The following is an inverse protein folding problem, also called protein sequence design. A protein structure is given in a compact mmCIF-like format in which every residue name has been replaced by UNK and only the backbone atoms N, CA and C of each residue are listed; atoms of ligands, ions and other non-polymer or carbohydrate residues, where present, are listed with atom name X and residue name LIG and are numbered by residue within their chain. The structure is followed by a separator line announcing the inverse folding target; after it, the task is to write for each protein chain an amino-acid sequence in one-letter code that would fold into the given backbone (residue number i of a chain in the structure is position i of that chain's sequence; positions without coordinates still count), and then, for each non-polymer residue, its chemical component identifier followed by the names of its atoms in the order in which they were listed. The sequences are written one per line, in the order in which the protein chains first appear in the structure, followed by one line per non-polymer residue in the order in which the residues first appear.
data_IF_326714420361
#
_entry.id   IF_326714420361
#
_cell.length_a   1.000
_cell.length_b   1.000
_cell.length_c   1.000
_cell.angle_alpha   90.00
_cell.angle_beta   90.00
_cell.angle_gamma   90.00
#
_symmetry.space_group_name_H-M   'P 1'
#
loop_
_entity.id
_entity.type
_entity.pdbx_description
1 polymer ?
#
# COMPACT_ATOMS: atom_id res chain seq x y z
N UNK A 1 9.41 13.10 35.90
CA UNK A 1 9.29 14.04 34.41
C UNK A 1 9.20 13.15 32.84
N UNK A 2 8.18 11.91 33.02
CA UNK A 2 7.77 11.21 32.45
C UNK A 2 8.51 10.99 30.78
N UNK A 3 9.64 10.66 30.58
CA UNK A 3 9.95 10.73 29.31
C UNK A 3 9.20 9.83 28.44
N UNK A 4 7.82 9.89 28.05
CA UNK A 4 7.36 8.77 27.20
C UNK A 4 8.12 8.56 25.77
N UNK A 5 9.21 7.49 26.04
CA UNK A 5 9.79 7.03 24.75
C UNK A 5 9.16 6.84 23.96
N UNK A 6 8.91 6.76 22.20
CA UNK A 6 8.38 6.18 21.66
C UNK A 6 9.37 4.75 21.25
N UNK A 7 8.48 3.60 21.96
CA UNK A 7 9.21 2.90 21.55
C UNK A 7 8.53 1.52 20.70
N UNK A 8 8.73 2.21 19.48
CA UNK A 8 8.41 0.90 17.95
C UNK A 8 9.39 0.42 18.37
N UNK A 9 9.65 -1.17 18.98
CA UNK A 9 10.59 -1.90 19.27
C UNK A 9 10.49 -2.90 17.92
N UNK A 10 11.49 -2.53 17.34
CA UNK A 10 12.32 -3.71 15.88
C UNK A 10 11.85 -5.14 16.13
N UNK A 11 11.49 -5.07 17.10
CA UNK A 11 10.42 -6.73 17.13
C UNK A 11 9.33 -7.15 17.32
N UNK A 12 8.06 -5.83 17.16
CA UNK A 12 6.92 -5.45 17.15
C UNK A 12 6.73 -4.75 15.66
N UNK A 13 7.73 -3.98 14.81
CA UNK A 13 8.01 -3.63 13.75
C UNK A 13 7.61 -4.68 12.33
N UNK A 14 8.31 -5.32 12.85
CA UNK A 14 9.02 -6.57 12.20
C UNK A 14 7.53 -7.58 11.56
N UNK A 15 6.35 -7.59 12.35
CA UNK A 15 5.91 -8.48 11.81
C UNK A 15 5.26 -7.39 10.31
N UNK A 16 4.99 -6.40 10.90
CA UNK A 16 4.28 -4.81 9.45
C UNK A 16 5.31 -5.33 8.16
N UNK A 17 6.62 -5.15 8.92
CA UNK A 17 7.74 -5.24 7.79
C UNK A 17 7.61 -6.36 6.42
N UNK A 18 7.50 -7.46 6.94
CA UNK A 18 7.44 -9.21 6.89
C UNK A 18 6.08 -8.46 5.80
N UNK A 19 4.56 -8.28 6.36
CA UNK A 19 3.60 -8.14 5.59
C UNK A 19 3.88 -7.85 4.63
N UNK A 20 4.35 -6.38 4.25
CA UNK A 20 4.55 -5.69 3.20
C UNK A 20 5.77 -6.47 2.21
N UNK A 21 6.66 -6.75 2.81
CA UNK A 21 7.77 -7.61 1.95
C UNK A 21 6.87 -8.79 1.28
N UNK A 22 6.34 -9.56 1.94
CA UNK A 22 5.68 -11.01 1.34
C UNK A 22 4.70 -10.78 0.22
N UNK A 23 3.71 -9.28 0.73
CA UNK A 23 3.22 -8.62 -0.62
C UNK A 23 3.34 -8.43 -2.00
N UNK A 24 4.65 -7.38 -1.32
CA UNK A 24 5.30 -6.75 -2.62
C UNK A 24 6.44 -7.87 -3.64
N UNK A 25 6.94 -8.98 -2.98
CA UNK A 25 7.96 -9.84 -3.61
C UNK A 25 6.83 -10.83 -4.48
N UNK A 26 5.64 -11.53 -3.61
CA UNK A 26 5.11 -12.13 -3.94
C UNK A 26 3.73 -11.71 -4.61
N UNK A 27 4.07 -11.30 -6.14
CA UNK A 27 2.54 -10.14 -7.00
C UNK A 27 1.84 -11.89 -7.31
N UNK A 28 0.68 -12.25 -7.29
CA UNK A 28 -0.09 -12.90 -7.49
C UNK A 28 -0.18 -12.75 -9.30
N UNK A 29 -0.20 -14.19 -9.78
CA UNK A 29 -0.58 -14.10 -10.97
C UNK A 29 -2.15 -14.08 -11.64
N UNK A 30 -3.01 -13.55 -12.11
CA UNK A 30 -4.33 -12.94 -12.40
C UNK A 30 -5.10 -14.31 -13.27
N UNK A 31 -4.88 -15.44 -12.36
CA UNK A 31 -5.57 -16.69 -12.90
C UNK A 31 -6.90 -17.10 -13.16
N UNK A 32 -8.00 -15.81 -12.28
CA UNK A 32 -9.17 -16.05 -11.95
C UNK A 32 -10.17 -15.51 -13.16
N UNK A 33 -11.18 -15.46 -13.07
CA UNK A 33 -12.20 -15.15 -14.39
C UNK A 33 -12.24 -13.32 -14.50
N UNK A 34 -11.15 -12.68 -15.37
CA UNK A 34 -11.66 -11.27 -15.24
C UNK A 34 -12.65 -10.42 -14.72
N UNK A 35 -12.61 -9.26 -14.40
CA UNK A 35 -13.54 -8.55 -14.19
C UNK A 35 -14.32 -8.05 -15.04
N UNK A 36 -15.43 -7.90 -14.86
CA UNK A 36 -16.75 -7.42 -15.95
C UNK A 36 -16.44 -6.03 -16.30
N UNK A 37 -16.05 -4.87 -15.97
CA UNK A 37 -15.70 -4.02 -15.91
C UNK A 37 -14.35 -2.86 -15.44
N UNK A 38 -14.18 -1.64 -15.27
CA UNK A 38 -12.83 -1.21 -14.59
C UNK A 38 -13.59 -0.78 -13.39
N UNK A 39 -14.78 -0.64 -12.91
CA UNK A 39 -15.20 -0.56 -11.73
C UNK A 39 -15.08 -1.14 -10.75
N UNK A 40 -15.88 -2.64 -11.42
CA UNK A 40 -15.47 -3.84 -10.89
C UNK A 40 -14.00 -4.37 -10.07
N UNK A 41 -13.09 -4.10 -10.81
CA UNK A 41 -11.30 -3.81 -10.63
C UNK A 41 -11.07 -2.89 -9.49
N UNK A 42 -11.31 -1.74 -9.76
CA UNK A 42 -11.22 -0.75 -8.98
C UNK A 42 -11.98 -0.90 -7.55
N UNK A 43 -13.38 -2.02 -7.12
CA UNK A 43 -13.85 -1.68 -5.96
C UNK A 43 -13.16 -3.35 -5.60
N UNK A 44 -12.49 -4.34 -6.22
CA UNK A 44 -11.87 -5.35 -5.24
C UNK A 44 -10.67 -5.06 -4.59
N UNK A 45 -10.50 -3.53 -4.60
CA UNK A 45 -9.08 -2.93 -4.07
C UNK A 45 -9.88 -2.03 -2.45
N UNK A 46 -10.85 -2.64 -2.13
CA UNK A 46 -12.05 -1.56 -1.16
C UNK A 46 -10.91 -2.01 0.13
N UNK A 47 -10.63 -2.95 0.62
CA UNK A 47 -9.82 -3.07 1.54
C UNK A 47 -8.41 -2.29 1.33
N UNK A 48 -7.69 -2.24 0.55
CA UNK A 48 -6.40 -1.38 0.23
C UNK A 48 -6.90 -0.17 0.61
N UNK A 49 -8.37 0.73 0.00
CA UNK A 49 -8.17 1.74 -0.18
C UNK A 49 -8.76 2.50 1.14
N UNK A 50 -9.69 1.35 2.15
CA UNK A 50 -9.85 1.69 3.84
C UNK A 50 -8.82 1.79 4.21
N UNK A 51 -7.75 1.13 4.46
CA UNK A 51 -6.41 0.67 5.32
C UNK A 51 -5.49 2.08 5.06
N UNK A 52 -5.07 2.75 3.68
CA UNK A 52 -4.83 3.67 3.66
C UNK A 52 -5.65 5.63 3.69
N UNK A 53 -6.76 5.12 4.10
CA UNK A 53 -7.45 6.17 4.36
C UNK A 53 -7.64 6.35 6.20
N UNK A 54 -7.52 4.79 6.87
CA UNK A 54 -7.67 4.88 8.36
C UNK A 54 -6.07 5.53 8.75
N UNK A 55 -4.88 5.21 7.78
CA UNK A 55 -3.16 5.34 7.84
C UNK A 55 -3.53 6.82 7.83
N UNK A 56 -4.24 7.71 6.85
CA UNK A 56 -3.59 8.73 6.21
C UNK A 56 -4.85 9.99 7.37
N UNK A 57 -6.09 9.34 8.19
CA UNK A 57 -7.04 10.23 8.23
C UNK A 57 -6.91 9.90 10.73
N UNK A 58 -5.85 9.18 10.52
CA UNK A 58 -5.24 9.01 11.89
C UNK A 58 -4.88 10.29 12.79
N UNK A 59 -5.80 10.84 13.80
CA UNK A 59 -5.43 12.37 13.94
C UNK A 59 -4.66 11.99 15.28
N UNK A 60 -3.79 10.96 15.65
CA UNK A 60 -3.13 10.81 17.03
C UNK A 60 -1.36 9.70 16.36
N UNK A 61 -1.23 9.10 17.35
CA UNK A 61 0.10 8.22 16.82
C UNK A 61 -0.44 6.40 16.71
N UNK A 62 -0.09 6.25 15.68
CA UNK A 62 -0.52 5.10 14.85
C UNK A 62 0.26 4.01 16.02
N UNK A 63 -0.22 2.82 16.52
CA UNK A 63 0.33 1.72 17.00
C UNK A 63 0.89 1.01 16.27
N UNK A 64 2.18 0.04 16.43
CA UNK A 64 2.01 -1.32 15.95
C UNK A 64 1.29 -2.12 15.11
N UNK A 65 -0.16 -2.17 16.61
CA UNK A 65 -0.74 -3.20 15.90
C UNK A 65 -2.09 -2.45 14.86
N UNK A 66 -2.27 -0.83 14.46
CA UNK A 66 -2.97 -0.31 13.56
C UNK A 66 -1.86 -0.33 12.63
N UNK A 67 -0.68 -0.24 12.55
CA UNK A 67 0.37 -0.36 11.52
C UNK A 67 0.50 -1.49 10.95
N UNK A 68 0.29 -2.72 11.49
CA UNK A 68 -0.04 -3.81 10.75
C UNK A 68 -1.20 -4.18 10.48
N UNK A 69 -2.29 -4.01 11.01
CA UNK A 69 -3.76 -3.84 10.72
C UNK A 69 -4.24 -3.19 9.28
N UNK A 70 -3.32 -2.07 8.97
CA UNK A 70 -3.34 -1.05 7.66
C UNK A 70 -2.85 -2.40 6.41
N UNK A 71 -0.85 -2.71 6.85
CA UNK A 71 -0.32 -3.37 6.40
C UNK A 71 -1.34 -5.24 5.58
N UNK A 72 -1.63 -5.37 6.21
CA UNK A 72 -2.68 -6.34 6.52
C UNK A 72 -3.99 -6.27 5.20
N UNK A 73 -4.33 -5.18 5.35
CA UNK A 73 -5.39 -4.81 4.24
C UNK A 73 -5.45 -4.11 3.12
N UNK A 74 -4.14 -3.35 3.09
CA UNK A 74 -3.46 -3.35 1.75
C UNK A 74 -2.83 -4.43 0.97
N UNK A 75 -2.12 -5.78 1.70
CA UNK A 75 -1.79 -6.48 1.60
C UNK A 75 -3.33 -7.25 0.82
N UNK A 76 -3.86 -7.82 1.42
CA UNK A 76 -5.38 -8.40 1.45
C UNK A 76 -5.58 -7.73 -0.25
N UNK A 77 -6.37 -6.59 0.15
CA UNK A 77 -6.96 -5.60 -1.06
C UNK A 77 -5.82 -5.68 -2.81
N UNK A 78 -4.58 -5.26 -2.37
CA UNK A 78 -3.90 -5.90 -3.39
C UNK A 78 -3.45 -7.25 -4.03
N UNK A 79 -4.02 -8.31 -3.07
CA UNK A 79 -3.84 -9.48 -3.62
C UNK A 79 -4.91 -10.02 -4.25
N UNK A 80 -6.30 -9.87 -3.85
CA UNK A 80 -7.39 -9.81 -4.35
C UNK A 80 -7.56 -8.84 -5.63
N UNK A 81 -7.24 -7.66 -5.66
CA UNK A 81 -6.95 -7.04 -7.29
C UNK A 81 -6.08 -8.11 -8.03
N UNK A 82 -5.23 -8.98 -7.47
CA UNK A 82 -4.31 -9.58 -8.45
C UNK A 82 -4.70 -10.78 -8.44
N UNK A 83 -6.44 -11.40 -7.91
CA UNK A 83 -6.61 -13.06 -8.27
C UNK A 83 -7.41 -13.04 -9.28
N UNK A 84 -7.89 -11.75 -9.86
CA UNK A 84 -8.86 -11.53 -11.42
C UNK A 84 -7.73 -10.61 -12.32
N UNK A 85 -7.71 -10.75 -13.69
CA UNK A 85 -7.26 -10.21 -14.75
C UNK A 85 -8.81 -9.07 -14.72
N UNK A 86 -7.67 -8.24 -15.43
CA UNK A 86 -8.24 -6.77 -15.80
C UNK A 86 -9.39 -7.25 -16.68
N UNK A 87 -10.12 -6.71 -17.10
CA UNK A 87 -11.49 -6.91 -17.69
C UNK A 87 -10.83 -6.64 -19.56
N UNK A 88 -11.18 -7.39 -20.13
CA UNK A 88 -10.71 -7.61 -21.33
C UNK A 88 -10.84 -6.39 -22.25
N UNK A 89 -9.88 -6.37 -23.29
CA UNK A 89 -9.41 -5.00 -23.90
C UNK A 89 -8.87 -4.11 -22.77
N UNK A 90 -8.92 -4.23 -21.77
CA UNK A 90 -7.94 -3.40 -20.66
C UNK A 90 -7.13 -3.90 -20.00
N UNK A 91 -6.38 -4.75 -20.20
CA UNK A 91 -5.59 -5.63 -19.88
C UNK A 91 -3.93 -4.62 -19.13
N UNK A 92 -3.41 -4.04 -19.95
CA UNK A 92 -2.40 -2.71 -19.77
C UNK A 92 -2.51 -2.20 -18.35
N UNK A 93 -4.33 -2.15 -18.29
CA UNK A 93 -4.15 -1.07 -16.58
C UNK A 93 -3.95 -2.16 -15.70
N UNK A 94 -3.58 -3.19 -15.58
CA UNK A 94 -3.38 -4.00 -14.46
C UNK A 94 -2.09 -3.66 -14.13
N UNK A 95 -1.42 -3.72 -14.88
CA UNK A 95 0.15 -3.52 -14.51
C UNK A 95 0.38 -1.92 -13.63
N UNK A 96 -0.52 -0.92 -14.67
CA UNK A 96 -0.58 0.47 -13.97
C UNK A 96 -0.75 0.64 -13.27
N UNK A 97 -2.30 0.13 -12.74
CA UNK A 97 -3.17 0.57 -11.36
C UNK A 97 -2.00 -0.71 -10.43
N UNK A 98 -1.94 -1.35 -10.78
CA UNK A 98 -0.63 -2.29 -9.84
C UNK A 98 0.44 -1.26 -9.12
N UNK A 99 1.29 -0.39 -9.88
CA UNK A 99 2.02 0.54 -9.36
C UNK A 99 1.35 1.75 -8.53
N UNK A 100 0.15 1.75 -8.35
CA UNK A 100 -0.59 2.45 -8.12
C UNK A 100 -1.08 2.25 -6.62
N UNK A 101 -0.79 0.97 -6.48
CA UNK A 101 -1.29 0.14 -5.24
C UNK A 101 0.21 -0.21 -4.06
N UNK A 102 1.00 -0.06 -5.30
CA UNK A 102 2.42 -0.47 -4.86
C UNK A 102 3.09 0.42 -3.97
N UNK A 103 3.17 1.47 -4.75
CA UNK A 103 4.20 2.90 -4.19
C UNK A 103 4.01 3.21 -2.73
N UNK A 104 2.45 3.46 -2.02
CA UNK A 104 2.46 3.76 -1.11
C UNK A 104 2.97 2.29 -0.18
N UNK A 105 2.63 1.30 -0.37
CA UNK A 105 2.57 0.28 0.22
C UNK A 105 4.84 -0.06 0.64
N UNK A 106 5.42 0.40 -0.68
CA UNK A 106 6.74 0.74 -0.55
C UNK A 106 7.43 1.70 0.28
N UNK A 107 6.13 3.06 0.35
CA UNK A 107 6.76 4.14 1.03
C UNK A 107 6.80 3.96 2.52
N UNK A 108 5.36 3.09 3.19
CA UNK A 108 5.55 2.60 4.67
C UNK A 108 6.54 1.59 4.51
N UNK A 109 6.79 0.64 3.83
CA UNK A 109 7.62 -0.06 4.13
C UNK A 109 9.13 0.45 4.22
N UNK A 110 9.64 1.08 3.38
CA UNK A 110 11.09 2.06 3.59
C UNK A 110 10.50 3.08 4.84
N UNK A 111 9.83 3.57 4.97
CA UNK A 111 9.57 4.34 6.50
C UNK A 111 9.94 3.48 7.81
N UNK A 112 9.13 2.49 7.81
CA UNK A 112 9.31 1.49 8.98
C UNK A 112 10.91 0.84 9.08
N UNK A 113 11.34 0.47 7.97
CA UNK A 113 12.66 -0.14 7.85
C UNK A 113 13.45 1.54 8.13
N UNK A 114 13.88 2.45 7.63
CA UNK A 114 14.47 3.95 8.17
C UNK A 114 14.09 3.94 9.53
N UNK A 115 13.01 4.10 10.72
CA UNK A 115 12.96 3.94 11.63
C UNK A 115 13.55 3.06 12.78
N UNK A 116 13.75 1.43 11.97
CA UNK A 116 14.46 0.41 13.06
C UNK A 116 15.86 1.03 12.87
N UNK A 117 16.26 1.41 12.07
CA UNK A 117 17.70 1.87 11.21
C UNK A 117 17.74 3.10 12.31
N UNK A 118 17.13 3.86 12.45
CA UNK A 118 17.44 5.50 13.12
C UNK A 118 17.43 5.08 14.80
N UNK A 119 16.19 4.34 15.06
CA UNK A 119 16.58 3.95 16.46
C UNK A 119 17.95 3.46 17.00
N UNK A 120 18.89 2.84 15.93
CA UNK A 120 20.04 2.83 16.05
C UNK A 120 21.23 4.01 16.76
N UNK A 121 20.57 5.16 16.09
CA UNK A 121 21.39 6.53 16.18
C UNK A 121 20.37 7.49 16.74
N UNK A 122 20.96 8.11 17.39
CA UNK A 122 20.41 9.52 18.05
C UNK A 122 19.99 10.58 17.55
N UNK A 123 18.75 10.15 16.25
CA UNK A 123 18.18 10.90 15.81
C UNK A 123 16.79 11.39 16.43
N UNK A 124 16.55 12.49 16.72
CA UNK A 124 15.15 12.94 17.58
C UNK A 124 14.25 13.55 16.68
N UNK A 125 13.58 13.08 15.64
CA UNK A 125 12.61 13.26 14.68
C UNK A 125 11.02 12.39 14.80
N UNK A 126 10.37 13.26 15.19
CA UNK A 126 9.13 12.13 14.61
C UNK A 126 9.19 11.24 13.55
N UNK A 127 8.70 10.10 13.23
CA UNK A 127 8.63 9.69 11.45
C UNK A 127 7.61 10.19 11.40
N UNK A 128 7.92 10.83 9.75
CA UNK A 128 6.27 11.56 9.12
C UNK A 128 6.09 10.22 7.88
N UNK A 129 5.48 9.03 8.34
CA UNK A 129 4.76 8.46 7.20
C UNK A 129 4.38 9.42 5.93
N UNK A 130 4.78 9.33 4.75
CA UNK A 130 4.30 9.77 3.39
C UNK A 130 3.76 8.41 2.70
N UNK A 131 2.76 8.61 1.97
CA UNK A 131 2.05 7.58 1.21
C UNK A 131 1.93 8.64 -0.38
N UNK A 132 2.23 8.17 -1.31
CA UNK A 132 2.63 9.08 -2.49
C UNK A 132 1.88 7.86 -3.98
N UNK A 133 1.36 8.22 -4.30
CA UNK A 133 1.09 7.64 -5.48
C UNK A 133 0.69 8.24 -6.71
N UNK A 134 1.56 9.84 -6.34
CA UNK A 134 -0.12 11.00 -7.75
C UNK A 134 1.07 10.48 -9.00
N UNK A 135 2.30 10.39 -9.45
CA UNK A 135 2.79 10.08 -10.26
C UNK A 135 2.41 8.85 -11.12
N UNK A 136 2.50 7.46 -10.16
CA UNK A 136 1.57 6.30 -11.04
C UNK A 136 0.07 6.75 -11.36
N UNK A 137 -0.79 7.29 -10.56
CA UNK A 137 -2.07 7.33 -10.85
C UNK A 137 -2.16 8.87 -11.84
N UNK A 138 -1.42 9.48 -11.95
CA UNK A 138 -1.12 10.52 -13.31
C UNK A 138 -0.91 9.56 -14.81
N UNK A 139 -0.13 8.62 -14.73
CA UNK A 139 0.40 7.94 -15.51
C UNK A 139 -1.21 6.71 -16.03
N UNK A 140 -1.66 5.87 -15.16
CA UNK A 140 -2.95 5.12 -15.22
C UNK A 140 -3.84 6.17 -15.86
N UNK A 141 -4.36 7.79 -15.46
CA UNK A 141 -5.18 8.77 -15.97
C UNK A 141 -5.09 8.90 -17.29
N UNK A 142 -3.69 9.16 -17.86
CA UNK A 142 -3.16 9.65 -19.04
C UNK A 142 -3.51 8.18 -19.98
N UNK A 143 -3.45 6.76 -19.80
CA UNK A 143 -3.74 5.90 -20.15
C UNK A 143 -5.04 5.85 -20.19
N UNK A 144 -6.00 5.75 -19.58
CA UNK A 144 -7.91 6.35 -19.85
C UNK A 144 -8.14 6.69 -20.45
N UNK A 145 -7.38 8.21 -20.41
CA UNK A 145 -7.31 8.91 -21.57
C UNK A 145 -7.58 9.09 -22.96
N UNK A 146 -6.20 8.13 -23.35
CA UNK A 146 -5.91 7.76 -24.40
C UNK A 146 -7.08 6.95 -24.99
N UNK A 147 -7.72 6.14 -24.34
CA UNK A 147 -8.74 5.06 -24.88
C UNK A 147 -9.53 5.52 -24.49
N UNK A 148 -10.01 6.85 -24.77
CA UNK A 148 -11.64 7.76 -24.72
C UNK A 148 -11.20 8.39 -25.47
N UNK A 149 -10.21 8.77 -26.33
CA UNK A 149 -10.10 9.61 -27.53
C UNK A 149 -9.83 8.45 -28.95
N UNK A 150 -10.25 7.20 -28.80
CA UNK A 150 -10.19 6.47 -29.97
C UNK A 150 -11.53 6.00 -29.86
#
# INVERSE_FOLDING_TARGET
MNRVDFLLDADELAPVIRALQDALTRRPNPEGEPHFDLQTALDSCDEYFESVRELTEATGRLSTHDLLQAANGMSSGYRCFWERPFPRGLEMGQPLFSAVLERPMRDLLRTLQSLIEAESGDSLGEPLITLDAEEELNCFNSWLDGLAAH
#
